data_IF_003147558522
#
_entry.id   IF_003147558522
#
_cell.length_a   1.000
_cell.length_b   1.000
_cell.length_c   1.000
_cell.angle_alpha   90.00
_cell.angle_beta   90.00
_cell.angle_gamma   90.00
#
_symmetry.space_group_name_H-M   'P 1'
#
loop_
_entity.id
_entity.type
_entity.pdbx_description
1 polymer ?
#
# COMPACT_ATOMS: atom_id res chain seq x y z
N UNK A 1 19.11 -21.45 -4.65
CA UNK A 1 18.91 -20.07 -4.59
C UNK A 1 17.63 -20.02 -3.19
N UNK A 2 17.96 -19.52 -2.18
CA UNK A 2 16.97 -19.71 -1.09
C UNK A 2 16.41 -18.04 -0.70
N UNK A 3 15.34 -17.73 -1.65
CA UNK A 3 15.23 -16.66 -1.69
C UNK A 3 13.59 -16.59 -1.19
N UNK A 4 13.01 -17.72 -0.97
CA UNK A 4 11.69 -17.69 -0.23
C UNK A 4 11.37 -16.51 1.27
N UNK A 5 11.76 -16.21 2.43
CA UNK A 5 11.53 -15.58 3.16
C UNK A 5 11.68 -13.59 2.93
N UNK A 6 12.44 -13.58 2.20
CA UNK A 6 12.64 -12.16 1.49
C UNK A 6 11.30 -11.49 1.23
N UNK A 7 10.93 -11.97 0.32
CA UNK A 7 9.57 -11.63 -0.82
C UNK A 7 8.48 -11.23 0.37
N UNK A 8 8.39 -12.06 1.50
CA UNK A 8 7.03 -12.19 2.26
C UNK A 8 6.81 -11.14 3.07
N UNK A 9 8.36 -11.20 3.59
CA UNK A 9 8.70 -9.50 5.07
C UNK A 9 8.37 -8.43 4.19
N UNK A 10 9.12 -8.47 2.63
CA UNK A 10 8.54 -6.98 1.78
C UNK A 10 7.50 -7.15 1.78
N UNK A 11 6.18 -7.80 1.27
CA UNK A 11 5.16 -8.04 1.23
C UNK A 11 4.59 -6.88 2.14
N UNK A 12 4.81 -7.21 3.57
CA UNK A 12 4.69 -6.79 4.79
C UNK A 12 5.03 -4.81 4.91
N UNK A 13 6.15 -4.86 4.60
CA UNK A 13 6.17 -3.72 4.81
C UNK A 13 5.63 -2.62 3.92
N UNK A 14 5.45 -3.20 2.69
CA UNK A 14 4.84 -2.70 1.56
C UNK A 14 3.18 -2.26 2.16
N UNK A 15 2.63 -3.73 2.05
CA UNK A 15 1.44 -3.08 2.87
C UNK A 15 0.91 -2.08 4.56
N UNK A 16 1.90 -2.21 5.17
CA UNK A 16 2.25 -1.42 6.65
C UNK A 16 2.42 -0.14 5.90
N UNK A 17 3.48 0.40 5.21
CA UNK A 17 3.57 1.38 4.94
C UNK A 17 2.35 2.22 4.15
N UNK A 18 1.71 1.17 3.12
CA UNK A 18 0.93 1.86 2.07
C UNK A 18 -0.72 2.27 3.50
N UNK A 19 -0.89 1.51 4.01
CA UNK A 19 -1.92 1.56 5.40
C UNK A 19 -1.61 2.75 5.89
N UNK A 20 -0.89 2.87 6.27
CA UNK A 20 0.62 3.90 7.58
C UNK A 20 0.28 5.09 6.52
N UNK A 21 0.23 5.36 5.06
CA UNK A 21 0.27 6.59 4.77
C UNK A 21 -1.28 7.39 3.97
N UNK A 22 -2.09 5.56 4.29
CA UNK A 22 -3.37 6.15 3.90
C UNK A 22 -4.09 6.70 5.11
N UNK A 23 -3.88 6.17 6.03
CA UNK A 23 -4.12 6.54 7.28
C UNK A 23 -4.20 8.10 8.08
N UNK A 24 -2.41 8.66 7.17
CA UNK A 24 -2.02 9.97 7.57
C UNK A 24 -2.79 10.68 6.43
N UNK A 25 -3.21 10.47 5.69
CA UNK A 25 -3.71 11.08 4.49
C UNK A 25 -5.34 11.12 5.25
N UNK A 26 -6.06 9.96 5.83
CA UNK A 26 -7.05 10.10 6.55
C UNK A 26 -7.33 11.33 7.37
N UNK A 27 -6.47 11.51 8.08
CA UNK A 27 -5.75 12.61 8.87
C UNK A 27 -6.29 14.35 8.26
N UNK A 28 -5.30 14.32 7.67
CA UNK A 28 -5.33 14.94 6.73
C UNK A 28 -6.11 15.59 6.38
N UNK A 29 -7.37 14.72 5.92
CA UNK A 29 -9.12 15.07 5.23
C UNK A 29 -9.58 16.33 5.74
N UNK A 30 -9.57 16.65 6.95
CA UNK A 30 -10.41 17.99 7.56
C UNK A 30 -9.64 19.13 7.25
N UNK A 31 -8.27 18.69 7.49
CA UNK A 31 -7.34 20.25 6.91
C UNK A 31 -7.71 20.65 5.50
N UNK A 32 -7.81 20.00 4.01
CA UNK A 32 -8.18 20.26 3.54
C UNK A 32 -9.66 20.74 3.04
N UNK A 33 -10.39 20.55 3.76
CA UNK A 33 -12.05 20.16 3.67
C UNK A 33 -11.93 21.70 4.27
N UNK A 34 -10.90 21.91 5.35
CA UNK A 34 -11.32 23.45 6.49
C UNK A 34 -10.96 24.56 5.59
N UNK A 35 -9.62 24.21 4.71
CA UNK A 35 -9.10 25.00 3.54
C UNK A 35 -10.08 25.47 2.58
N UNK A 36 -11.18 23.96 2.25
CA UNK A 36 -11.51 24.95 0.93
C UNK A 36 -12.81 25.43 1.68
N UNK A 37 -13.45 25.59 2.94
CA UNK A 37 -14.04 26.07 3.65
C UNK A 37 -13.74 27.70 3.71
N UNK A 38 -12.82 28.04 4.18
CA UNK A 38 -11.97 29.00 4.28
C UNK A 38 -11.54 29.74 3.05
N UNK A 39 -11.62 29.13 1.96
CA UNK A 39 -11.26 29.74 0.94
C UNK A 39 -9.53 29.70 0.56
N UNK A 40 -8.90 29.21 1.38
CA UNK A 40 -7.26 29.26 1.16
C UNK A 40 -7.10 28.03 1.17
N UNK A 41 -7.28 27.31 0.43
CA UNK A 41 -6.76 26.08 -0.51
C UNK A 41 -5.68 26.63 -1.45
N UNK A 42 -4.61 25.76 -0.59
CA UNK A 42 -2.97 25.76 -1.49
C UNK A 42 -3.45 24.31 -2.40
N UNK A 43 -3.12 24.85 -3.45
CA UNK A 43 -3.02 23.63 -4.81
C UNK A 43 -1.48 22.89 -4.55
N UNK A 44 -0.83 23.54 -4.28
CA UNK A 44 0.45 22.49 -4.37
C UNK A 44 0.33 21.78 -3.07
N UNK A 45 -0.23 21.94 -1.74
CA UNK A 45 -0.22 21.06 -0.93
C UNK A 45 -1.37 19.98 -1.14
N UNK A 46 -2.33 20.47 -1.87
CA UNK A 46 -3.45 19.64 -2.05
C UNK A 46 -2.96 18.95 -3.22
N UNK A 47 -2.30 18.84 -4.07
CA UNK A 47 -1.43 17.74 -5.23
C UNK A 47 -0.32 17.33 -4.64
N UNK A 48 0.11 17.41 -3.87
CA UNK A 48 1.04 16.81 -2.82
C UNK A 48 0.21 15.58 -2.21
N UNK A 49 -0.85 15.75 -1.54
CA UNK A 49 -1.43 14.87 -1.20
C UNK A 49 -1.99 13.66 -1.70
N UNK A 50 -2.95 14.32 -2.78
CA UNK A 50 -3.27 13.14 -3.45
C UNK A 50 -2.02 12.50 -4.48
N UNK A 51 -1.07 13.04 -4.71
CA UNK A 51 0.09 12.35 -5.59
C UNK A 51 0.55 10.99 -3.80
N UNK A 52 0.39 11.42 -2.46
CA UNK A 52 0.94 10.72 -1.81
C UNK A 52 -0.44 9.76 -1.69
N UNK A 53 -1.77 9.93 -2.11
CA UNK A 53 -2.35 9.02 -1.64
C UNK A 53 -2.62 7.86 -3.03
N UNK A 54 -2.12 8.21 -3.82
CA UNK A 54 -1.72 7.52 -5.04
C UNK A 54 -0.99 6.26 -5.08
N UNK A 55 0.10 7.15 -4.04
CA UNK A 55 1.32 6.04 -4.01
C UNK A 55 1.39 5.46 -3.04
N UNK A 56 0.10 5.60 -1.67
CA UNK A 56 -0.77 4.54 -0.73
C UNK A 56 -1.47 3.60 -1.17
N UNK A 57 -2.57 4.19 -2.18
CA UNK A 57 -2.90 2.87 -3.07
C UNK A 57 -2.34 2.43 -3.86
N UNK A 58 -0.86 2.32 -4.73
CA UNK A 58 -0.37 1.60 -5.25
C UNK A 58 0.40 0.67 -4.24
N UNK A 59 0.98 1.31 -3.07
CA UNK A 59 1.47 0.26 -2.08
C UNK A 59 1.06 -1.05 -1.46
N UNK A 60 -0.34 -0.69 -1.45
CA UNK A 60 -1.63 -1.51 -0.75
C UNK A 60 -1.44 -2.28 -2.04
N UNK A 61 -1.75 -2.15 -3.34
CA UNK A 61 -2.23 -3.04 -4.21
C UNK A 61 -1.05 -3.95 -4.00
N UNK A 62 0.43 -3.52 -4.56
CA UNK A 62 1.19 -4.05 -4.80
C UNK A 62 1.90 -5.16 -3.75
N UNK A 63 1.53 -4.64 -2.47
CA UNK A 63 1.87 -5.70 -1.10
C UNK A 63 0.26 -6.81 -1.20
N UNK A 64 -0.84 -6.67 -1.47
CA UNK A 64 -1.99 -7.61 -1.90
C UNK A 64 -1.30 -8.27 -2.65
N UNK A 65 -0.92 -7.62 -3.89
CA UNK A 65 -0.66 -8.75 -5.24
C UNK A 65 0.56 -10.12 -4.92
N UNK A 66 1.35 -9.51 -4.33
CA UNK A 66 2.75 -10.26 -3.97
C UNK A 66 2.01 -11.09 -2.75
N UNK A 67 0.95 -11.41 -2.09
CA UNK A 67 0.55 -12.28 -1.42
C UNK A 67 0.06 -13.09 -2.03
N UNK A 68 -0.58 -12.70 -2.79
CA UNK A 68 -1.43 -13.64 -3.98
C UNK A 68 -0.98 -14.50 -4.44
N UNK A 69 0.30 -14.33 -5.42
CA UNK A 69 1.45 -14.78 -6.25
C UNK A 69 2.39 -15.87 -4.79
N UNK A 70 2.95 -15.42 -3.78
CA UNK A 70 3.20 -15.90 -2.79
C UNK A 70 2.12 -17.25 -2.46
N UNK A 71 0.99 -17.28 -2.12
CA UNK A 71 0.19 -18.27 -1.84
C UNK A 71 0.24 -19.63 -3.35
N UNK A 72 0.64 -19.14 -4.28
CA UNK A 72 0.83 -20.18 -5.67
C UNK A 72 1.86 -20.97 -5.52
N UNK A 73 2.82 -20.20 -4.84
CA UNK A 73 4.10 -21.62 -4.77
C UNK A 73 3.93 -22.27 -3.12
N UNK A 74 3.11 -22.32 -2.19
CA UNK A 74 2.55 -22.92 -1.18
C UNK A 74 1.68 -23.86 -1.07
N UNK A 75 1.41 -24.33 -2.26
CA UNK A 75 0.89 -25.72 -2.71
C UNK A 75 1.71 -26.55 -2.31
N UNK A 76 1.86 -27.85 -1.81
CA UNK A 76 2.88 -28.97 -1.63
C UNK A 76 2.08 -30.08 -2.95
N UNK A 77 3.23 -29.69 -4.03
CA UNK A 77 2.79 -30.46 -5.23
C UNK A 77 2.87 -31.52 -4.87
N UNK A 78 1.39 -32.58 -4.72
CA UNK A 78 1.10 -33.68 -4.90
C UNK A 78 1.94 -34.46 -5.91
N UNK A 79 3.16 -34.56 -5.50
CA UNK A 79 4.19 -35.57 -6.47
C UNK A 79 4.24 -37.11 -5.64
N UNK A 80 2.98 -37.52 -5.74
CA UNK A 80 2.60 -38.95 -5.31
C UNK A 80 3.43 -39.61 -6.62
N UNK A 81 4.18 -39.65 -6.84
CA UNK A 81 4.97 -40.44 -7.83
C UNK A 81 4.73 -41.60 -7.70
N UNK A 82 3.88 -42.27 -7.92
CA UNK A 82 3.40 -44.16 -8.42
C UNK A 82 4.37 -45.08 -8.90
#
# INVERSE_FOLDING_TARGET
MADLPANRSRSYLYLIAGVTLFVLQLIRLPGHYAAWQSGTVDAFRLTMSVIALVVAVLMIRFGWRMRRDGKASDEPGDHSIS
#
